data_IF_984059268460
#
_entry.id   IF_984059268460
#
_cell.length_a   1.000
_cell.length_b   1.000
_cell.length_c   1.000
_cell.angle_alpha   90.00
_cell.angle_beta   90.00
_cell.angle_gamma   90.00
#
_symmetry.space_group_name_H-M   'P 1'
#
loop_
_entity.id
_entity.type
_entity.pdbx_description
1 polymer ?
#
# COMPACT_ATOMS: atom_id res chain seq x y z
N UNK A 1 6.69 9.46 4.54
CA UNK A 1 7.40 8.58 5.64
C UNK A 1 6.36 8.09 6.63
N UNK A 2 5.70 8.46 7.86
CA UNK A 2 4.62 8.59 8.66
C UNK A 2 4.01 7.76 8.21
N UNK A 3 3.21 7.89 6.68
CA UNK A 3 2.14 7.44 5.87
C UNK A 3 2.32 6.08 5.76
N UNK A 4 3.42 5.82 5.13
CA UNK A 4 3.87 4.20 5.09
C UNK A 4 4.09 3.32 6.58
N UNK A 5 4.37 4.24 7.23
CA UNK A 5 4.75 3.52 9.00
C UNK A 5 2.74 2.74 8.89
N UNK A 6 1.99 4.08 8.94
CA UNK A 6 0.75 3.91 9.45
C UNK A 6 -0.06 2.62 8.56
N UNK A 7 0.09 3.41 7.25
CA UNK A 7 -0.75 2.04 5.87
C UNK A 7 0.13 0.30 6.26
N UNK A 8 1.44 0.26 6.67
CA UNK A 8 2.06 -0.81 7.17
C UNK A 8 1.52 -1.41 8.22
N UNK A 9 1.18 -0.33 9.60
CA UNK A 9 0.84 -1.20 10.25
C UNK A 9 -0.99 -1.62 10.44
N UNK A 10 -1.61 -0.66 9.83
CA UNK A 10 -2.96 -0.99 9.72
C UNK A 10 -3.38 -2.20 8.89
N UNK A 11 -2.69 -2.73 7.71
CA UNK A 11 -2.75 -3.13 6.68
C UNK A 11 -2.00 -4.92 7.97
N UNK A 12 -1.16 -5.12 9.10
CA UNK A 12 -0.63 -5.61 9.53
C UNK A 12 0.25 -6.34 8.53
N UNK A 13 1.14 -5.42 7.86
CA UNK A 13 2.33 -6.03 7.03
C UNK A 13 3.67 -5.78 7.94
N UNK A 14 3.59 -6.80 8.72
CA UNK A 14 4.88 -6.62 9.51
C UNK A 14 6.31 -6.72 8.80
N UNK A 15 6.48 -7.85 8.07
CA UNK A 15 7.84 -8.06 7.09
C UNK A 15 7.79 -6.66 5.91
N UNK A 16 6.96 -5.93 5.72
CA UNK A 16 7.34 -4.72 5.03
C UNK A 16 7.75 -3.39 6.12
N UNK A 17 7.04 -3.28 7.48
CA UNK A 17 7.45 -2.58 8.60
C UNK A 17 9.21 -2.30 9.21
N UNK A 18 9.85 -3.16 8.84
CA UNK A 18 11.05 -3.34 9.13
C UNK A 18 12.46 -2.85 8.07
N UNK A 19 11.61 -3.10 6.76
CA UNK A 19 12.39 -2.28 5.71
C UNK A 19 11.92 -0.94 5.31
N UNK A 20 10.91 -0.59 5.69
CA UNK A 20 10.64 0.80 5.24
C UNK A 20 11.02 1.86 6.14
N UNK A 21 11.45 1.25 7.26
CA UNK A 21 11.77 2.07 8.02
C UNK A 21 13.35 2.66 7.76
N UNK A 22 14.17 1.76 7.50
CA UNK A 22 15.78 1.89 7.30
C UNK A 22 16.10 3.13 6.37
N UNK A 23 17.02 4.33 6.46
CA UNK A 23 17.11 5.23 5.66
C UNK A 23 18.20 4.94 4.58
N UNK A 24 18.67 3.65 4.75
CA UNK A 24 18.94 3.53 3.51
C UNK A 24 18.64 1.89 3.16
N UNK A 25 18.19 1.37 2.18
CA UNK A 25 17.68 0.34 1.50
C UNK A 25 18.42 -0.51 -0.04
N UNK A 26 19.09 -1.40 0.00
CA UNK A 26 19.75 -2.26 -0.55
C UNK A 26 20.53 -3.29 -0.01
N UNK A 27 20.77 -4.55 -1.16
CA UNK A 27 21.71 -5.65 -1.12
C UNK A 27 23.10 -5.40 -1.55
N UNK A 28 23.86 -5.93 -1.64
CA UNK A 28 25.42 -6.07 -2.21
C UNK A 28 25.60 -6.03 -3.33
N UNK A 29 24.25 -6.27 -4.31
CA UNK A 29 24.11 -6.89 -5.95
C UNK A 29 23.24 -5.84 -5.98
N UNK A 30 22.15 -4.77 -5.54
CA UNK A 30 21.42 -4.30 -6.23
C UNK A 30 21.93 -2.28 -5.63
N UNK A 31 21.40 -1.38 -6.37
CA UNK A 31 21.51 -0.11 -6.49
C UNK A 31 21.27 0.46 -5.02
N UNK A 32 21.82 1.03 -3.91
CA UNK A 32 21.23 1.45 -2.74
C UNK A 32 19.96 2.54 -2.83
N UNK A 33 18.96 2.45 -2.08
CA UNK A 33 18.14 3.83 -2.37
C UNK A 33 18.37 4.28 -0.54
N UNK A 34 18.55 5.55 -0.89
CA UNK A 34 18.35 6.45 0.31
C UNK A 34 17.18 7.45 0.03
N UNK A 35 17.33 7.46 1.51
CA UNK A 35 15.52 8.84 2.14
C UNK A 35 16.33 9.53 2.96
N UNK A 36 17.11 10.90 1.75
CA UNK A 36 17.86 12.20 2.58
C UNK A 36 17.01 12.74 3.58
N UNK A 37 15.59 12.98 2.99
CA UNK A 37 14.28 13.84 3.40
C UNK A 37 13.15 12.68 4.24
N UNK A 38 13.58 12.23 5.03
CA UNK A 38 13.27 11.08 6.15
C UNK A 38 12.44 11.57 7.04
N UNK A 39 13.36 12.47 7.89
CA UNK A 39 12.76 13.23 9.34
C UNK A 39 12.03 14.70 8.78
N UNK A 40 11.78 15.46 7.48
CA UNK A 40 11.92 16.51 7.14
C UNK A 40 10.31 16.31 6.99
N UNK A 41 9.54 17.50 7.09
CA UNK A 41 8.25 17.36 7.16
C UNK A 41 8.05 18.31 5.49
N UNK A 42 6.95 17.55 5.44
CA UNK A 42 6.13 18.51 3.81
C UNK A 42 6.16 20.18 3.67
N UNK A 43 5.87 20.99 4.70
CA UNK A 43 6.39 22.08 4.63
C UNK A 43 7.07 22.42 4.43
N UNK A 44 8.08 22.02 5.16
CA UNK A 44 9.58 22.61 5.10
C UNK A 44 10.33 22.40 3.98
N UNK A 45 10.08 21.06 3.55
CA UNK A 45 10.74 21.28 2.03
C UNK A 45 9.86 22.03 1.12
N UNK A 46 8.80 22.42 1.00
CA UNK A 46 7.91 23.47 0.13
C UNK A 46 8.12 24.64 0.40
N UNK A 47 8.23 24.81 1.50
CA UNK A 47 8.42 26.26 2.12
C UNK A 47 10.38 26.38 2.02
N UNK A 48 11.07 25.48 1.46
CA UNK A 48 12.53 25.83 1.47
C UNK A 48 12.67 25.52 -0.32
N UNK A 49 11.65 25.17 -1.38
CA UNK A 49 11.59 24.82 -2.60
C UNK A 49 11.33 26.20 -2.61
N UNK A 50 10.41 27.07 -2.25
CA UNK A 50 9.92 28.40 -2.26
C UNK A 50 10.79 29.60 -2.11
N UNK A 51 11.55 29.21 -1.18
CA UNK A 51 13.14 29.94 -0.47
C UNK A 51 13.85 30.06 -1.90
N UNK A 52 14.56 29.50 -2.44
CA UNK A 52 15.40 28.77 -3.24
C UNK A 52 14.63 29.09 -4.68
N UNK A 53 13.57 29.29 -5.26
CA UNK A 53 12.64 29.59 -6.26
C UNK A 53 13.07 28.14 -7.22
N UNK A 54 12.64 27.36 -6.57
CA UNK A 54 12.99 26.08 -7.67
C UNK A 54 11.24 25.58 -8.03
N UNK A 55 11.31 25.81 -9.54
CA UNK A 55 10.59 25.22 -10.00
C UNK A 55 10.09 23.31 -9.97
N UNK A 56 8.86 23.55 -9.05
CA UNK A 56 8.38 21.99 -9.32
C UNK A 56 6.72 21.87 -9.38
N UNK A 57 6.23 20.69 -9.74
CA UNK A 57 4.87 20.30 -10.15
C UNK A 57 3.79 20.32 -8.65
N UNK A 58 3.10 20.89 -8.30
CA UNK A 58 2.29 21.11 -7.54
C UNK A 58 0.64 20.34 -8.13
N UNK A 59 0.42 19.91 -9.48
CA UNK A 59 -0.66 19.10 -9.53
C UNK A 59 -1.25 18.05 -9.12
N UNK A 60 -1.80 17.62 -8.07
CA UNK A 60 -2.02 16.21 -7.74
C UNK A 60 -2.73 15.15 -8.64
N UNK A 61 -2.32 14.03 -8.80
CA UNK A 61 -2.82 13.33 -9.85
C UNK A 61 -4.48 12.79 -9.32
N UNK A 62 -5.31 12.66 -10.80
CA UNK A 62 -7.00 12.35 -10.62
C UNK A 62 -7.16 11.46 -9.54
N UNK A 63 -6.88 10.53 -9.69
CA UNK A 63 -7.18 9.14 -8.95
C UNK A 63 -6.43 9.22 -7.41
N UNK A 64 -5.32 10.38 -7.38
CA UNK A 64 -5.21 10.42 -5.69
C UNK A 64 -5.83 10.44 -4.72
N UNK A 65 -7.29 11.22 -4.98
CA UNK A 65 -8.18 11.21 -3.72
C UNK A 65 -8.87 9.90 -2.73
N UNK A 66 -8.46 9.23 -3.96
CA UNK A 66 -9.47 7.75 -3.86
C UNK A 66 -8.67 7.05 -3.50
N UNK A 67 -7.22 7.13 -3.01
CA UNK A 67 -6.57 6.00 -2.81
C UNK A 67 -6.69 5.81 -1.18
N UNK A 68 -6.61 4.60 -0.34
CA UNK A 68 -6.34 4.40 0.45
C UNK A 68 -5.07 5.00 1.45
N UNK A 69 -4.25 5.60 0.85
CA UNK A 69 -3.01 6.55 1.32
C UNK A 69 -3.49 8.08 1.80
N UNK A 70 -4.79 8.31 0.67
CA UNK A 70 -5.09 9.86 1.08
C UNK A 70 -5.63 9.73 2.61
N UNK A 71 -6.57 8.96 2.72
CA UNK A 71 -6.74 8.69 4.07
C UNK A 71 -6.13 8.77 5.23
N UNK A 72 -4.90 8.13 5.29
CA UNK A 72 -3.60 8.03 5.86
C UNK A 72 -2.76 9.12 6.14
N UNK A 73 -2.67 9.79 5.01
CA UNK A 73 -2.57 11.35 4.95
C UNK A 73 -3.84 12.59 5.71
N UNK A 74 -4.87 12.54 5.49
CA UNK A 74 -5.61 13.00 6.01
C UNK A 74 -5.90 13.16 7.77
N UNK A 75 -5.50 11.83 8.23
CA UNK A 75 -5.43 11.50 9.49
C UNK A 75 -4.35 12.19 10.17
N UNK A 76 -3.33 11.72 9.19
CA UNK A 76 -1.87 12.16 9.64
C UNK A 76 -1.79 13.85 9.96
N UNK A 77 -2.47 14.41 8.53
CA UNK A 77 -2.41 15.70 9.10
C UNK A 77 -3.72 16.49 10.29
N UNK A 78 -4.27 15.55 10.40
CA UNK A 78 -5.34 15.75 11.84
C UNK A 78 -4.51 16.02 13.22
N UNK A 79 -4.06 14.57 13.16
CA UNK A 79 -2.72 14.50 14.24
C UNK A 79 -1.70 15.05 14.25
N UNK A 80 -1.12 15.94 13.32
CA UNK A 80 -0.14 17.19 13.05
C UNK A 80 -0.81 18.29 13.67
N UNK A 81 -1.84 18.60 13.53
CA UNK A 81 -2.75 19.68 14.38
C UNK A 81 -2.79 19.22 15.43
N UNK A 82 -3.04 18.51 16.18
CA UNK A 82 -3.01 18.33 17.66
C UNK A 82 -1.85 18.20 18.56
N UNK A 83 -0.97 17.64 17.64
CA UNK A 83 0.35 17.49 18.45
C UNK A 83 1.79 17.83 17.03
N UNK A 84 2.59 18.56 16.87
CA UNK A 84 3.50 19.08 15.86
C UNK A 84 4.25 17.84 15.85
N UNK A 85 4.47 17.03 17.27
CA UNK A 85 5.67 16.03 17.07
C UNK A 85 5.25 14.63 16.48
N UNK A 86 3.71 14.53 16.41
CA UNK A 86 3.32 13.34 16.12
C UNK A 86 4.02 12.12 14.59
N UNK A 87 4.27 13.36 13.60
CA UNK A 87 4.96 12.61 12.21
C UNK A 87 6.17 11.84 12.86
N UNK A 88 6.96 12.14 13.64
CA UNK A 88 8.01 12.45 13.91
C UNK A 88 8.17 10.73 14.97
N UNK A 89 7.42 11.16 15.98
CA UNK A 89 6.77 10.34 16.70
C UNK A 89 6.52 8.69 16.09
N UNK A 90 6.18 9.13 15.24
CA UNK A 90 5.03 7.92 14.57
C UNK A 90 6.72 6.78 13.84
N UNK A 91 7.46 8.00 13.17
CA UNK A 91 8.24 7.30 12.60
C UNK A 91 9.45 6.50 13.47
N UNK A 92 9.53 7.43 14.85
CA UNK A 92 10.92 6.57 15.46
C UNK A 92 9.67 5.43 16.05
N UNK A 93 8.81 5.23 16.42
CA UNK A 93 7.82 3.93 17.17
C UNK A 93 8.19 2.94 15.89
N UNK A 94 7.64 2.77 14.54
CA UNK A 94 8.30 2.51 13.52
C UNK A 94 9.85 2.08 13.55
N UNK A 95 10.61 2.87 13.84
CA UNK A 95 11.93 1.88 13.67
C UNK A 95 11.80 1.45 15.24
N UNK A 96 11.40 1.71 16.42
CA UNK A 96 11.35 0.99 18.32
C UNK A 96 10.96 -0.42 17.63
N UNK A 97 9.81 -0.67 16.62
CA UNK A 97 9.40 -1.52 16.89
C UNK A 97 9.88 -2.91 16.04
N UNK A 98 10.54 -3.55 17.40
CA UNK A 98 10.94 -5.11 17.28
C UNK A 98 10.03 -5.95 16.30
N UNK A 99 10.84 -5.94 15.16
CA UNK A 99 10.08 -7.37 14.64
C UNK A 99 10.77 -8.57 14.69
N UNK A 100 10.07 -9.70 15.02
CA UNK A 100 10.65 -11.11 14.88
C UNK A 100 11.05 -11.37 13.39
N UNK A 101 12.08 -11.58 13.45
CA UNK A 101 12.88 -11.88 12.14
C UNK A 101 12.40 -13.60 11.65
N UNK A 102 11.26 -13.93 11.94
CA UNK A 102 10.86 -15.03 11.13
C UNK A 102 9.82 -14.63 10.31
N UNK A 103 9.65 -13.50 9.66
CA UNK A 103 8.79 -13.08 8.77
C UNK A 103 9.47 -13.90 7.37
N UNK A 104 8.66 -14.75 6.82
CA UNK A 104 9.06 -15.06 5.54
C UNK A 104 9.74 -14.19 4.53
N UNK A 105 11.17 -14.18 4.24
CA UNK A 105 11.64 -13.31 3.19
C UNK A 105 11.15 -14.12 2.29
N UNK A 106 10.61 -13.61 1.14
CA UNK A 106 10.70 -14.07 0.00
C UNK A 106 11.88 -14.10 -1.07
N UNK A 107 11.90 -15.44 -1.38
CA UNK A 107 13.65 -15.84 -2.39
C UNK A 107 13.59 -14.84 -3.64
N UNK A 108 14.47 -14.53 -3.87
CA UNK A 108 14.57 -13.43 -5.07
C UNK A 108 15.11 -14.26 -6.03
N UNK A 109 14.30 -14.58 -7.37
CA UNK A 109 14.70 -14.73 -8.44
C UNK A 109 15.15 -14.07 -9.77
N UNK A 110 15.60 -14.56 -11.12
CA UNK A 110 15.49 -13.77 -12.24
C UNK A 110 14.35 -14.01 -12.80
N UNK A 111 13.84 -12.69 -13.61
CA UNK A 111 12.62 -12.79 -14.87
C UNK A 111 13.38 -13.88 -15.82
N UNK A 112 12.01 -14.77 -16.17
CA UNK A 112 13.09 -15.72 -17.58
C UNK A 112 13.19 -14.63 -19.04
N UNK A 113 12.12 -13.47 -18.97
CA UNK A 113 11.95 -12.84 -20.12
C UNK A 113 12.91 -12.23 -20.44
N UNK A 114 13.13 -11.09 -19.20
CA UNK A 114 13.86 -9.47 -19.18
C UNK A 114 15.14 -10.09 -18.24
N UNK A 115 15.38 -10.77 -17.58
CA UNK A 115 16.62 -11.27 -16.87
C UNK A 115 16.65 -10.55 -15.65
N UNK A 116 15.41 -9.33 -15.26
CA UNK A 116 15.19 -8.63 -14.01
C UNK A 116 14.94 -9.19 -12.57
N UNK A 117 15.34 -9.03 -11.87
CA UNK A 117 14.96 -9.60 -10.22
C UNK A 117 13.54 -9.55 -10.11
N UNK A 118 12.67 -10.62 -10.04
CA UNK A 118 11.46 -10.65 -9.71
C UNK A 118 11.10 -12.13 -8.35
N UNK A 119 10.17 -11.78 -8.01
CA UNK A 119 9.84 -13.05 -6.84
C UNK A 119 8.98 -14.14 -7.77
N UNK A 120 8.78 -14.11 -8.84
CA UNK A 120 8.05 -15.17 -9.69
C UNK A 120 8.82 -15.11 -11.04
N UNK A 121 9.08 -16.77 -11.62
CA UNK A 121 9.37 -16.87 -13.00
C UNK A 121 9.40 -15.90 -13.96
N UNK A 122 8.64 -15.30 -13.93
CA UNK A 122 8.07 -14.20 -15.05
C UNK A 122 7.57 -12.75 -14.17
N UNK A 123 7.80 -11.70 -14.72
CA UNK A 123 7.98 -10.46 -13.55
C UNK A 123 6.68 -10.01 -14.07
N UNK A 124 6.43 -9.20 -13.30
CA UNK A 124 4.48 -8.77 -12.90
C UNK A 124 4.67 -7.92 -14.30
N UNK A 125 5.40 -6.97 -14.63
CA UNK A 125 5.63 -6.04 -15.34
C UNK A 125 5.12 -6.67 -16.97
N UNK A 126 5.92 -7.95 -17.09
CA UNK A 126 6.17 -8.46 -18.49
C UNK A 126 5.00 -9.19 -18.71
N UNK A 127 4.34 -9.17 -17.57
CA UNK A 127 2.69 -10.29 -17.80
C UNK A 127 1.78 -9.13 -17.84
N UNK A 128 1.87 -8.12 -17.47
CA UNK A 128 1.16 -6.87 -17.56
C UNK A 128 1.30 -6.60 -19.16
N UNK A 129 1.86 -6.67 -19.48
CA UNK A 129 2.27 -5.85 -20.81
C UNK A 129 1.87 -7.20 -21.91
N UNK A 130 1.92 -8.63 -22.00
CA UNK A 130 1.43 -9.51 -22.01
C UNK A 130 -0.05 -9.33 -22.12
N UNK A 131 -0.55 -9.08 -21.25
CA UNK A 131 -2.21 -8.60 -20.72
C UNK A 131 -2.69 -8.08 -21.97
N UNK A 132 -1.77 -6.65 -22.17
CA UNK A 132 -2.08 -5.34 -22.96
C UNK A 132 -1.97 -5.34 -23.95
N UNK A 133 -0.96 -6.86 -24.82
CA UNK A 133 -0.91 -7.22 -26.24
C UNK A 133 -1.67 -8.46 -26.62
N UNK A 134 -2.31 -8.93 -25.66
CA UNK A 134 -3.87 -9.58 -25.98
C UNK A 134 -4.85 -9.81 -25.69
N UNK A 135 -5.08 -8.30 -25.05
CA UNK A 135 -6.77 -7.58 -24.65
C UNK A 135 -6.80 -8.62 -23.66
N UNK A 136 -6.25 -9.33 -22.79
CA UNK A 136 -6.69 -10.41 -21.88
C UNK A 136 -5.97 -9.32 -20.43
N UNK A 137 -7.11 -8.53 -20.08
CA UNK A 137 -6.08 -7.77 -18.06
C UNK A 137 -6.04 -8.24 -17.00
N UNK A 138 -6.97 -9.33 -17.33
CA UNK A 138 -7.20 -10.28 -16.07
C UNK A 138 -6.08 -11.14 -15.94
N UNK A 139 -4.72 -11.31 -16.54
CA UNK A 139 -3.92 -12.28 -16.50
C UNK A 139 -3.07 -11.85 -15.46
N UNK A 140 -3.15 -10.45 -15.30
CA UNK A 140 -2.11 -9.80 -14.41
C UNK A 140 -3.09 -9.37 -12.80
N UNK A 141 -4.13 -9.50 -12.94
CA UNK A 141 -5.23 -8.65 -12.15
C UNK A 141 -6.22 -9.80 -10.91
N UNK A 142 -5.93 -10.97 -11.50
CA UNK A 142 -6.11 -11.96 -10.89
C UNK A 142 -5.76 -12.62 -9.70
N UNK A 143 -6.37 -11.94 -8.64
CA UNK A 143 -5.72 -12.65 -6.83
C UNK A 143 -5.99 -14.03 -6.93
N UNK A 144 -5.11 -14.93 -7.37
CA UNK A 144 -5.29 -16.21 -6.78
C UNK A 144 -5.37 -16.42 -5.36
N UNK A 145 -6.62 -16.19 -4.82
CA UNK A 145 -6.80 -16.88 -3.46
C UNK A 145 -6.26 -18.13 -2.78
N UNK A 146 -5.32 -17.85 -2.27
CA UNK A 146 -4.29 -18.89 -1.78
C UNK A 146 -5.35 -19.69 -1.06
N UNK A 147 -5.69 -21.09 -1.40
CA UNK A 147 -6.72 -21.95 -0.39
C UNK A 147 -5.84 -21.40 1.15
N UNK A 148 -7.03 -21.88 2.42
CA UNK A 148 -6.88 -21.44 3.89
C UNK A 148 -6.87 -23.15 3.69
N UNK A 149 -5.54 -23.72 4.13
CA UNK A 149 -5.36 -25.08 4.59
C UNK A 149 -6.59 -25.06 5.66
N UNK A 150 -7.36 -26.17 5.63
CA UNK A 150 -8.17 -26.20 7.18
C UNK A 150 -7.33 -26.48 8.22
N UNK A 151 -7.73 -25.74 9.20
CA UNK A 151 -6.39 -26.15 10.74
C UNK A 151 -7.62 -26.92 11.34
N UNK A 152 -6.74 -28.56 11.83
CA UNK A 152 -7.51 -29.01 12.34
C UNK A 152 -7.96 -28.34 13.53
N UNK A 153 -9.65 -28.43 14.21
CA UNK A 153 -10.00 -28.23 15.19
C UNK A 153 -10.38 -29.18 16.10
N UNK A 154 -9.42 -29.42 16.90
CA UNK A 154 -9.96 -29.94 18.06
C UNK A 154 -10.92 -29.82 18.62
N UNK A 155 -11.88 -31.08 19.12
CA UNK A 155 -13.02 -30.74 19.73
C UNK A 155 -12.96 -29.96 21.23
N UNK A 156 -14.24 -29.10 20.95
CA UNK A 156 -14.99 -28.85 22.22
C UNK A 156 -16.17 -29.21 21.72
N UNK A 157 -17.11 -30.35 22.64
CA UNK A 157 -18.62 -30.34 22.51
C UNK A 157 -19.25 -29.07 22.49
N UNK A 158 -20.57 -28.82 21.66
CA UNK A 158 -21.60 -27.99 22.20
C UNK A 158 -22.56 -27.57 21.18
N UNK A 159 -23.91 -27.51 22.06
CA UNK A 159 -25.07 -28.28 20.57
C UNK A 159 -25.86 -27.33 19.89
N UNK A 160 -26.28 -27.58 18.89
CA UNK A 160 -27.53 -27.53 17.81
C UNK A 160 -27.39 -26.17 17.39
N UNK A 161 -28.56 -25.43 16.81
CA UNK A 161 -29.13 -25.86 15.47
C UNK A 161 -28.83 -25.14 14.41
N UNK A 162 -29.31 -25.65 13.11
CA UNK A 162 -28.82 -25.24 11.86
C UNK A 162 -29.30 -23.51 10.99
N UNK A 163 -28.71 -22.69 10.52
CA UNK A 163 -28.57 -21.76 9.64
C UNK A 163 -29.42 -21.74 8.55
N UNK A 164 -30.51 -21.00 8.50
CA UNK A 164 -31.30 -20.73 7.00
C UNK A 164 -30.53 -20.68 5.47
N UNK A 165 -30.89 -21.17 4.65
CA UNK A 165 -30.41 -20.77 3.55
C UNK A 165 -30.96 -19.28 3.49
N UNK A 166 -29.91 -18.53 3.50
CA UNK A 166 -30.03 -16.79 2.51
C UNK A 166 -29.43 -16.95 1.52
N UNK A 167 -30.23 -16.79 0.26
CA UNK A 167 -30.11 -16.87 -1.32
C UNK A 167 -29.47 -15.29 -1.20
N UNK A 168 -28.64 -14.62 -1.62
CA UNK A 168 -28.55 -13.52 -2.31
C UNK A 168 -27.22 -13.32 -2.92
N UNK A 169 -26.84 -13.93 -4.31
CA UNK A 169 -25.82 -12.99 -4.99
C UNK A 169 -26.57 -11.52 -5.44
N UNK A 170 -25.64 -11.17 -5.62
CA UNK A 170 -25.27 -9.46 -5.93
C UNK A 170 -24.94 -9.40 -7.40
N UNK A 171 -26.29 -9.70 -8.40
CA UNK A 171 -25.53 -9.24 -9.88
C UNK A 171 -25.65 -7.94 -10.12
N UNK A 172 -25.09 -8.03 -11.46
CA UNK A 172 -24.46 -6.36 -11.55
C UNK A 172 -26.20 -5.43 -11.82
N UNK A 173 -25.98 -4.78 -11.01
CA UNK A 173 -26.88 -3.09 -11.60
C UNK A 173 -25.82 -2.15 -10.66
N UNK A 174 -25.11 -1.50 -10.81
CA UNK A 174 -24.97 -0.27 -10.11
C UNK A 174 -25.76 0.77 -11.18
N UNK A 175 -26.79 1.47 -10.60
CA UNK A 175 -27.03 2.35 -11.25
C UNK A 175 -26.27 3.58 -10.87
N UNK A 176 -25.74 3.94 -12.00
CA UNK A 176 -24.86 5.25 -11.94
C UNK A 176 -25.88 6.43 -12.29
N UNK A 177 -27.00 6.70 -11.01
CA UNK A 177 -27.40 8.31 -11.65
C UNK A 177 -26.84 9.48 -11.57
N UNK A 178 -26.96 9.91 -12.98
CA UNK A 178 -26.14 10.94 -13.20
C UNK A 178 -27.12 12.54 -12.74
N UNK A 179 -26.20 12.78 -11.33
CA UNK A 179 -27.06 14.49 -11.40
C UNK A 179 -25.72 15.08 -11.60
N UNK A 180 -26.52 16.09 -12.75
CA UNK A 180 -25.97 17.10 -13.51
C UNK A 180 -25.15 18.27 -13.07
N UNK A 181 -23.75 18.43 -13.32
CA UNK A 181 -23.92 19.71 -12.90
C UNK A 181 -24.77 20.78 -13.39
N UNK A 182 -25.10 21.20 -12.45
CA UNK A 182 -25.83 22.70 -12.22
C UNK A 182 -25.20 23.56 -10.99
N UNK A 183 -24.49 24.48 -11.66
CA UNK A 183 -24.44 26.07 -11.09
C UNK A 183 -23.63 25.77 -9.41
N UNK A 184 -22.62 26.49 -9.52
CA UNK A 184 -22.06 27.50 -8.98
C UNK A 184 -21.30 28.62 -9.88
N UNK A 185 -21.84 29.43 -9.65
CA UNK A 185 -21.82 31.03 -9.45
C UNK A 185 -21.19 31.54 -8.60
N UNK A 186 -19.99 32.30 -8.72
CA UNK A 186 -19.44 32.79 -7.45
C UNK A 186 -18.30 32.23 -6.42
#
# INVERSE_FOLDING_TARGET
MAETVLMNILRGDVARLGRCTNAITGDENELPRVKPLKFCFEKDIVFYARLQNLEYFYTECIYAPNSYRNFARNYIKQLERLQPRAILDLIHSGETVAIRKEASTQIQTNCTRCGYMSSQPVCKACLLLEGLNTGNYQIGNSSKKKPREPTETSSVTGENPAPEKSTSGCGGQCACEAKGLSGLSI
#
